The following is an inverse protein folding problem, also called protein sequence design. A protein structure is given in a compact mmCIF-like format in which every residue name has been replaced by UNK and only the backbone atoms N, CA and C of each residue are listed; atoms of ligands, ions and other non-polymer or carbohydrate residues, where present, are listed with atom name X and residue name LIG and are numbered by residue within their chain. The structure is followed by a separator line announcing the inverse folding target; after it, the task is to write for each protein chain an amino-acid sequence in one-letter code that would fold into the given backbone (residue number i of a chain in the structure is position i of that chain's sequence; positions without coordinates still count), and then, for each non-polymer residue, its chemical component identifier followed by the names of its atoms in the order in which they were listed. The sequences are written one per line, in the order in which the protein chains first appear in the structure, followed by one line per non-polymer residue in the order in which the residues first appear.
data_IF_380540211782
#
_entry.id   IF_380540211782
#
_cell.length_a   1.000
_cell.length_b   1.000
_cell.length_c   1.000
_cell.angle_alpha   90.00
_cell.angle_beta   90.00
_cell.angle_gamma   90.00
#
_symmetry.space_group_name_H-M   'P 1'
#
loop_
_entity.id
_entity.type
_entity.pdbx_description
1 polymer ?
#
# COMPACT_ATOMS: atom_id res chain seq x y z
N UNK A 1 -20.99 42.62 55.26
CA UNK A 1 -20.59 42.63 54.28
C UNK A 1 -19.44 41.23 54.37
N UNK A 2 -20.07 39.89 54.02
CA UNK A 2 -19.41 38.67 54.36
C UNK A 2 -18.18 38.76 53.20
N UNK A 3 -16.69 37.98 53.90
CA UNK A 3 -15.62 38.12 52.60
C UNK A 3 -16.05 37.00 51.77
N UNK A 4 -15.97 37.27 50.24
CA UNK A 4 -15.71 36.09 49.21
C UNK A 4 -14.74 34.89 49.56
N UNK A 5 -15.43 33.82 48.78
CA UNK A 5 -14.99 32.29 49.10
C UNK A 5 -13.93 32.49 47.90
N UNK A 6 -12.85 31.26 48.20
CA UNK A 6 -12.26 31.23 46.56
C UNK A 6 -12.39 30.28 45.50
N UNK A 7 -12.21 30.60 44.56
CA UNK A 7 -12.59 29.69 43.02
C UNK A 7 -12.05 28.97 43.01
N UNK A 8 -12.18 27.68 42.84
CA UNK A 8 -11.66 26.44 42.72
C UNK A 8 -11.04 26.20 41.30
N UNK A 9 -9.97 25.78 41.47
CA UNK A 9 -9.29 25.76 40.13
C UNK A 9 -8.96 24.38 39.85
N UNK A 10 -10.43 24.13 38.48
CA UNK A 10 -9.79 22.87 37.80
C UNK A 10 -8.61 22.30 37.58
N UNK A 11 -8.08 21.53 37.86
CA UNK A 11 -6.53 20.87 37.56
C UNK A 11 -7.11 20.35 35.52
N UNK A 12 -5.87 20.64 34.59
CA UNK A 12 -6.23 19.79 33.29
C UNK A 12 -6.38 18.38 33.70
N UNK A 13 -7.07 18.11 32.19
CA UNK A 13 -7.00 16.19 32.39
C UNK A 13 -5.40 15.70 31.83
N UNK A 14 -4.75 14.77 32.05
CA UNK A 14 -3.88 14.26 31.80
C UNK A 14 -4.03 13.57 30.32
N UNK A 15 -3.42 14.11 29.08
CA UNK A 15 -3.52 13.47 27.76
C UNK A 15 -3.54 14.14 26.50
N UNK A 16 -3.55 16.12 26.59
CA UNK A 16 -3.29 16.85 25.70
C UNK A 16 -1.57 16.90 25.73
N UNK A 17 -1.22 16.94 24.63
CA UNK A 17 0.29 17.13 24.33
C UNK A 17 0.50 19.01 24.57
N UNK A 18 1.27 19.87 25.04
CA UNK A 18 1.24 21.43 25.07
C UNK A 18 1.47 21.85 23.91
N UNK A 19 0.02 22.46 24.17
CA UNK A 19 -0.45 23.53 23.38
C UNK A 19 0.39 24.73 23.24
N UNK A 20 1.51 25.23 22.86
CA UNK A 20 1.83 26.64 22.83
C UNK A 20 1.57 27.31 22.31
N UNK A 21 1.07 28.66 23.42
CA UNK A 21 0.42 29.81 22.83
C UNK A 21 1.50 30.45 21.98
N UNK A 22 0.53 31.02 20.99
CA UNK A 22 1.01 31.38 19.69
C UNK A 22 1.03 33.10 20.09
N UNK A 23 2.09 33.87 20.12
CA UNK A 23 2.35 35.31 20.74
C UNK A 23 1.72 36.27 20.18
N UNK A 24 0.63 37.01 20.63
CA UNK A 24 0.24 38.37 20.26
C UNK A 24 1.01 39.29 19.66
N UNK A 25 0.93 39.75 18.68
CA UNK A 25 2.07 40.96 17.97
C UNK A 25 1.85 41.82 18.92
N UNK A 26 3.03 41.94 19.44
CA UNK A 26 3.45 42.92 20.32
C UNK A 26 4.02 42.74 22.04
N UNK A 27 3.62 41.10 22.27
CA UNK A 27 4.19 40.84 23.46
C UNK A 27 5.74 40.65 23.15
N UNK A 28 6.29 41.43 24.69
CA UNK A 28 7.72 40.92 24.94
C UNK A 28 8.10 39.64 25.82
N UNK A 29 8.23 38.75 25.06
CA UNK A 29 8.74 37.54 25.29
C UNK A 29 10.17 37.78 26.37
N UNK A 30 10.17 36.40 27.51
CA UNK A 30 11.07 36.73 27.76
C UNK A 30 12.24 35.99 27.17
N UNK A 31 13.62 36.13 27.72
CA UNK A 31 14.95 35.19 27.05
C UNK A 31 14.98 33.84 26.87
N UNK A 32 14.27 33.32 28.05
CA UNK A 32 14.24 31.79 28.20
C UNK A 32 13.02 31.41 27.05
N UNK A 33 11.99 32.06 27.01
CA UNK A 33 10.81 31.80 26.09
C UNK A 33 11.30 32.12 24.54
N UNK A 34 12.02 32.94 24.45
CA UNK A 34 12.65 33.46 23.21
C UNK A 34 13.63 32.28 22.68
N UNK A 35 14.93 31.85 23.99
CA UNK A 35 15.75 30.59 23.33
C UNK A 35 14.68 29.44 23.40
N UNK A 36 13.31 28.71 23.78
CA UNK A 36 12.81 27.57 23.46
C UNK A 36 11.99 27.51 22.47
N UNK A 37 11.45 29.00 22.06
CA UNK A 37 11.52 29.15 20.35
C UNK A 37 12.19 28.84 19.41
N UNK A 38 13.12 29.23 19.80
CA UNK A 38 14.47 29.28 18.70
C UNK A 38 15.13 27.57 18.86
N UNK A 39 15.15 27.14 19.83
CA UNK A 39 15.59 25.94 19.87
C UNK A 39 14.64 24.52 18.71
N UNK A 40 13.23 25.13 19.04
CA UNK A 40 12.01 24.28 18.66
C UNK A 40 12.00 24.60 17.16
N UNK A 41 12.43 25.98 16.69
CA UNK A 41 12.24 26.67 15.39
C UNK A 41 13.30 25.86 14.79
N UNK A 42 14.84 25.88 15.02
CA UNK A 42 15.92 25.44 14.87
C UNK A 42 15.59 23.70 14.67
N UNK A 43 15.10 23.42 15.29
CA UNK A 43 15.07 21.68 15.09
C UNK A 43 14.07 20.91 14.04
N UNK A 44 13.17 22.07 13.89
CA UNK A 44 11.97 22.15 13.06
C UNK A 44 12.79 22.10 11.60
N UNK A 45 13.55 22.91 11.51
CA UNK A 45 14.14 23.47 10.23
C UNK A 45 15.30 22.75 9.48
N UNK A 46 15.73 21.86 10.52
CA UNK A 46 17.13 21.17 10.77
C UNK A 46 16.18 19.48 10.43
N UNK A 47 14.88 19.18 10.83
CA UNK A 47 14.37 18.03 10.59
C UNK A 47 13.88 18.33 9.00
N UNK A 48 13.31 19.66 8.73
CA UNK A 48 12.85 20.05 7.33
C UNK A 48 14.03 19.50 5.99
N UNK A 49 15.26 19.92 6.13
CA UNK A 49 17.17 20.34 5.97
C UNK A 49 16.77 19.00 5.97
N UNK A 50 16.89 17.84 6.97
CA UNK A 50 16.89 16.26 6.70
C UNK A 50 16.52 15.81 6.08
N UNK A 51 14.85 15.83 6.42
CA UNK A 51 13.91 15.39 5.63
C UNK A 51 14.35 15.32 3.68
N UNK A 52 14.66 16.60 3.33
CA UNK A 52 15.07 17.75 2.03
C UNK A 52 15.93 16.59 1.55
N UNK A 53 17.18 16.60 2.37
CA UNK A 53 18.45 15.67 1.75
C UNK A 53 18.37 14.28 2.00
N UNK A 54 17.46 13.97 2.84
CA UNK A 54 16.87 12.26 2.44
C UNK A 54 16.02 12.00 1.13
N UNK A 55 15.16 12.97 0.65
CA UNK A 55 14.85 12.56 0.12
C UNK A 55 15.21 13.11 -1.20
N UNK A 56 16.12 13.99 -1.60
CA UNK A 56 17.03 13.78 -2.83
C UNK A 56 18.34 13.17 -2.78
N UNK A 57 18.50 12.70 -1.68
CA UNK A 57 19.82 11.32 -2.17
C UNK A 57 18.84 10.03 -2.28
N UNK A 58 17.62 9.98 -1.82
CA UNK A 58 16.25 9.19 -1.80
C UNK A 58 16.19 9.29 -3.52
N UNK A 59 15.99 10.46 -4.04
CA UNK A 59 15.77 10.59 -5.50
C UNK A 59 17.11 10.05 -6.64
N UNK A 60 18.07 10.44 -6.33
CA UNK A 60 19.12 9.56 -6.49
C UNK A 60 19.22 8.08 -6.65
N UNK A 61 19.12 7.29 -5.83
CA UNK A 61 19.31 5.98 -5.18
C UNK A 61 18.11 5.51 -6.24
N UNK A 62 17.01 6.11 -6.07
CA UNK A 62 15.56 5.62 -6.65
C UNK A 62 16.07 6.00 -8.61
N UNK A 63 16.40 6.70 -8.85
CA UNK A 63 16.96 6.52 -10.35
C UNK A 63 17.42 5.34 -10.59
N UNK A 64 18.61 4.60 -9.32
CA UNK A 64 19.15 3.72 -9.72
C UNK A 64 18.40 2.87 -9.85
N UNK A 65 17.94 2.55 -9.06
CA UNK A 65 16.98 1.37 -8.78
C UNK A 65 16.09 1.23 -9.81
N UNK A 66 15.21 2.33 -10.20
CA UNK A 66 14.39 1.78 -11.06
C UNK A 66 14.94 1.39 -12.18
N UNK A 67 16.19 2.11 -12.77
CA UNK A 67 16.88 1.21 -13.77
C UNK A 67 17.32 -0.19 -13.63
N UNK A 68 17.20 -0.61 -12.63
CA UNK A 68 18.12 -1.77 -12.30
C UNK A 68 16.56 -2.34 -12.22
N UNK A 69 15.36 -2.07 -11.75
CA UNK A 69 13.46 -3.02 -11.85
C UNK A 69 13.05 -3.19 -12.60
N UNK A 70 13.57 -1.77 -13.49
CA UNK A 70 13.26 -1.74 -15.75
C UNK A 70 14.21 -2.81 -16.18
N UNK A 71 15.24 -3.38 -15.89
CA UNK A 71 16.07 -4.16 -16.64
C UNK A 71 15.51 -5.53 -16.24
N UNK A 72 15.09 -5.72 -14.56
CA UNK A 72 14.83 -7.29 -14.28
C UNK A 72 13.16 -7.44 -14.78
N UNK A 73 12.24 -6.45 -14.72
CA UNK A 73 10.90 -6.58 -15.63
C UNK A 73 11.06 -7.23 -16.94
N UNK A 74 12.23 -6.18 -17.47
CA UNK A 74 12.08 -6.51 -19.05
C UNK A 74 12.87 -7.80 -19.51
N UNK A 75 14.02 -8.52 -18.94
CA UNK A 75 14.94 -9.25 -19.09
C UNK A 75 13.30 -10.65 -18.66
N UNK A 76 12.40 -10.30 -17.84
CA UNK A 76 11.30 -11.36 -17.32
C UNK A 76 10.32 -11.01 -18.55
N UNK A 77 10.30 -9.94 -18.90
CA UNK A 77 8.69 -9.95 -20.22
C UNK A 77 9.67 -10.47 -21.66
N UNK A 78 10.86 -10.90 -21.47
CA UNK A 78 12.05 -11.66 -22.50
C UNK A 78 11.93 -13.12 -22.46
N UNK A 79 12.14 -13.58 -21.22
CA UNK A 79 11.60 -14.74 -20.50
C UNK A 79 10.45 -15.25 -20.74
N UNK A 80 9.49 -14.53 -20.53
CA UNK A 80 8.04 -15.00 -20.84
C UNK A 80 7.30 -15.26 -22.14
N UNK A 81 8.19 -13.76 -23.09
CA UNK A 81 7.89 -14.23 -24.53
C UNK A 81 8.37 -15.71 -25.41
N UNK A 82 9.44 -15.69 -24.77
CA UNK A 82 10.17 -16.84 -25.35
C UNK A 82 9.16 -18.37 -24.94
N UNK A 83 8.50 -18.56 -23.71
CA UNK A 83 7.56 -19.69 -23.51
C UNK A 83 6.21 -19.39 -24.12
N UNK A 84 5.73 -18.16 -24.37
CA UNK A 84 4.32 -18.02 -25.36
C UNK A 84 4.52 -17.29 -26.89
N UNK A 85 5.21 -17.93 -27.38
CA UNK A 85 4.87 -17.24 -29.05
C UNK A 85 3.87 -17.52 -29.87
N UNK A 86 3.07 -16.80 -29.14
CA UNK A 86 1.38 -16.91 -29.80
C UNK A 86 0.76 -14.88 -29.84
N UNK A 87 1.44 -14.55 -30.59
CA UNK A 87 0.39 -13.48 -31.00
C UNK A 87 0.63 -12.22 -30.68
N UNK A 88 1.14 -11.39 -30.48
CA UNK A 88 1.75 -9.94 -30.18
C UNK A 88 1.35 -8.83 -31.76
N UNK A 89 0.61 -9.09 -32.27
CA UNK A 89 0.24 -8.06 -33.52
C UNK A 89 -1.17 -7.44 -32.87
N UNK A 90 -1.00 -6.86 -31.89
CA UNK A 90 -1.94 -5.70 -30.83
C UNK A 90 -1.88 -4.62 -30.54
N UNK A 91 -1.05 -4.03 -31.46
CA UNK A 91 -1.80 -2.47 -31.45
C UNK A 91 -2.79 -2.04 -32.19
N UNK A 92 -3.72 -2.93 -31.87
CA UNK A 92 -4.99 -2.54 -32.63
C UNK A 92 -6.30 -2.65 -31.17
N UNK A 93 -6.59 -1.02 -31.17
CA UNK A 93 -7.67 -0.52 -30.36
C UNK A 93 -7.99 -1.47 -29.24
N UNK A 94 -7.55 -0.64 -28.27
CA UNK A 94 -8.02 -1.09 -26.96
C UNK A 94 -9.01 0.01 -26.63
N UNK A 95 -10.46 -0.01 -26.20
CA UNK A 95 -11.01 0.64 -26.02
C UNK A 95 -10.80 1.78 -24.86
N UNK A 96 -11.63 3.27 -24.76
CA UNK A 96 -11.75 4.13 -23.53
C UNK A 96 -11.48 3.47 -22.32
N UNK A 97 -10.27 2.21 -21.88
CA UNK A 97 -10.52 1.70 -20.82
C UNK A 97 -9.33 2.49 -19.98
N UNK A 98 -9.71 2.50 -18.58
CA UNK A 98 -8.39 2.70 -17.70
C UNK A 98 -7.44 1.98 -17.30
N UNK A 99 -6.12 2.12 -16.38
CA UNK A 99 -5.57 1.26 -16.30
C UNK A 99 -5.79 0.43 -14.63
N UNK A 100 -7.17 0.41 -14.64
CA UNK A 100 -7.89 -0.55 -13.64
C UNK A 100 -8.33 -1.42 -14.32
N UNK A 101 -8.87 -1.76 -15.58
CA UNK A 101 -9.05 -2.31 -16.36
C UNK A 101 -7.90 -3.63 -16.80
N UNK A 102 -7.09 -2.91 -16.94
CA UNK A 102 -5.31 -3.96 -16.90
C UNK A 102 -5.34 -4.42 -15.77
N UNK A 103 -5.44 -3.95 -14.31
CA UNK A 103 -5.35 -4.48 -13.53
C UNK A 103 -5.96 -5.61 -12.94
N UNK A 104 -7.61 -5.56 -12.96
CA UNK A 104 -8.12 -6.10 -13.44
C UNK A 104 -8.33 -7.67 -14.15
N UNK A 105 -8.14 -7.66 -15.12
CA UNK A 105 -7.56 -8.76 -15.92
C UNK A 105 -6.62 -9.67 -15.25
N UNK A 106 -5.36 -9.09 -14.89
CA UNK A 106 -3.98 -9.68 -14.37
C UNK A 106 -4.93 -10.39 -12.43
N UNK A 107 -5.28 -9.69 -12.12
CA UNK A 107 -6.32 -10.22 -11.20
C UNK A 107 -7.09 -11.28 -11.23
N UNK A 108 -7.57 -11.22 -12.37
CA UNK A 108 -8.46 -12.17 -12.92
C UNK A 108 -7.70 -13.42 -13.50
N UNK A 109 -6.48 -13.13 -14.20
CA UNK A 109 -5.50 -14.33 -14.96
C UNK A 109 -4.47 -15.11 -13.56
N UNK A 110 -5.09 -14.92 -12.67
CA UNK A 110 -4.21 -15.81 -11.45
C UNK A 110 -5.08 -16.47 -10.45
N UNK A 111 -6.42 -16.16 -10.68
CA UNK A 111 -7.60 -16.85 -10.36
C UNK A 111 -8.06 -18.19 -11.24
N UNK A 112 -7.76 -19.65 -10.52
CA UNK A 112 -7.69 -21.04 -10.88
C UNK A 112 -9.27 -21.36 -10.24
N UNK A 113 -10.51 -21.51 -10.81
CA UNK A 113 -11.90 -21.64 -10.38
C UNK A 113 -11.90 -23.11 -10.21
N UNK A 114 -12.36 -23.72 -9.39
CA UNK A 114 -12.50 -25.42 -9.29
C UNK A 114 -13.30 -25.88 -10.25
N UNK A 115 -12.92 -26.58 -11.15
CA UNK A 115 -13.76 -27.57 -11.97
C UNK A 115 -14.85 -28.10 -11.24
N UNK A 116 -15.07 -28.32 -9.72
CA UNK A 116 -15.94 -29.52 -9.25
C UNK A 116 -16.73 -28.41 -8.39
N UNK A 117 -18.25 -27.97 -8.41
CA UNK A 117 -18.38 -26.89 -7.44
C UNK A 117 -18.23 -27.44 -5.76
N UNK A 118 -18.03 -26.53 -4.94
CA UNK A 118 -17.92 -26.63 -3.62
C UNK A 118 -16.24 -26.84 -2.77
N UNK A 119 -15.23 -26.72 -4.44
CA UNK A 119 -13.71 -27.42 -4.09
C UNK A 119 -13.21 -25.32 -3.53
N UNK A 120 -12.28 -24.93 -3.36
CA UNK A 120 -12.04 -24.33 -3.24
C UNK A 120 -11.04 -22.88 -4.55
N UNK A 121 -11.24 -22.23 -4.14
CA UNK A 121 -10.26 -21.38 -5.34
C UNK A 121 -8.99 -21.02 -5.15
N UNK A 122 -8.26 -21.43 -6.20
CA UNK A 122 -6.65 -21.58 -6.42
C UNK A 122 -5.84 -20.32 -6.80
N UNK A 123 -5.12 -19.77 -6.32
CA UNK A 123 -4.33 -18.77 -6.95
C UNK A 123 -2.58 -19.33 -7.50
N UNK A 124 -2.57 -18.59 -9.16
CA UNK A 124 -1.22 -19.10 -9.45
C UNK A 124 -0.29 -18.06 -9.23
N UNK A 125 1.00 -18.58 -8.56
CA UNK A 125 2.34 -17.77 -8.00
C UNK A 125 2.42 -16.76 -9.39
N UNK A 126 3.09 -17.31 -10.08
CA UNK A 126 3.36 -16.22 -11.99
C UNK A 126 2.69 -15.05 -11.91
N UNK A 127 1.26 -15.10 -12.09
CA UNK A 127 0.23 -14.60 -12.83
C UNK A 127 -0.03 -13.34 -11.19
N UNK A 128 0.12 -14.11 -10.03
CA UNK A 128 -0.36 -13.66 -8.96
C UNK A 128 0.60 -12.38 -8.38
N UNK A 129 2.04 -12.37 -8.75
CA UNK A 129 3.05 -11.75 -8.40
C UNK A 129 2.72 -10.52 -9.52
N UNK A 130 2.69 -10.86 -10.75
CA UNK A 130 2.60 -9.76 -11.68
C UNK A 130 1.30 -8.95 -11.75
N UNK A 131 0.52 -9.49 -11.37
CA UNK A 131 -0.97 -8.30 -10.88
C UNK A 131 -0.49 -7.39 -9.48
N UNK A 132 0.07 -8.46 -8.82
CA UNK A 132 0.35 -7.41 -7.56
C UNK A 132 1.61 -6.52 -7.80
N UNK A 133 2.49 -6.50 -8.64
CA UNK A 133 3.03 -5.73 -9.45
C UNK A 133 2.48 -4.80 -10.37
N UNK A 134 1.55 -4.32 -11.09
CA UNK A 134 0.79 -4.30 -11.63
C UNK A 134 -0.20 -3.16 -10.84
N UNK A 135 -0.50 -3.81 -10.60
CA UNK A 135 -1.86 -3.30 -9.35
C UNK A 135 -1.22 -1.78 -8.28
N UNK A 136 0.29 -1.75 -8.11
CA UNK A 136 0.68 -0.57 -7.85
C UNK A 136 0.79 0.73 -8.31
N UNK A 137 0.56 0.97 -9.57
CA UNK A 137 0.58 1.81 -10.47
C UNK A 137 -0.96 2.41 -10.13
N UNK A 138 -1.74 1.77 -9.16
CA UNK A 138 -2.73 2.45 -8.69
C UNK A 138 -2.51 3.43 -7.66
N UNK A 139 -1.65 2.59 -6.61
CA UNK A 139 -1.23 3.74 -5.41
C UNK A 139 -0.26 5.07 -6.05
N UNK A 140 0.12 4.89 -7.36
CA UNK A 140 0.81 5.92 -7.94
C UNK A 140 0.29 7.17 -8.20
N UNK A 141 -1.10 6.55 -8.41
CA UNK A 141 -1.77 7.73 -8.75
C UNK A 141 -2.68 8.76 -7.62
N UNK A 142 -2.43 7.71 -6.26
CA UNK A 142 -2.66 8.77 -5.04
C UNK A 142 -1.89 9.65 -5.04
N UNK A 143 -0.79 9.68 -5.48
CA UNK A 143 0.09 11.13 -5.25
C UNK A 143 1.55 10.57 -5.01
N UNK A 144 2.52 11.78 -5.11
CA UNK A 144 4.07 11.27 -5.05
C UNK A 144 4.32 10.69 -3.65
N UNK A 145 3.69 11.89 -2.56
CA UNK A 145 3.94 10.76 -1.08
C UNK A 145 3.80 9.31 -1.15
N UNK A 146 2.35 8.89 -1.68
CA UNK A 146 2.61 7.83 -1.73
C UNK A 146 3.38 6.38 -2.26
N UNK A 147 4.46 7.23 -2.91
CA UNK A 147 5.51 6.41 -3.78
C UNK A 147 6.31 5.89 -2.71
N UNK A 148 6.52 6.27 -1.30
CA UNK A 148 7.41 5.69 -0.66
C UNK A 148 6.83 4.14 -0.22
N UNK A 149 5.13 4.12 -0.05
CA UNK A 149 5.01 3.07 0.29
C UNK A 149 4.94 1.97 -1.19
N UNK A 150 5.04 2.72 -2.24
CA UNK A 150 4.69 1.74 -3.59
C UNK A 150 6.38 1.24 -3.36
N UNK A 151 7.30 1.45 -3.12
CA UNK A 151 8.75 1.12 -2.96
C UNK A 151 8.52 -0.19 -1.50
N UNK A 152 8.29 -0.08 -0.54
CA UNK A 152 8.16 -1.14 0.51
C UNK A 152 7.50 -2.10 -0.52
N UNK A 153 6.45 -1.61 -1.32
CA UNK A 153 5.52 -3.23 -1.64
C UNK A 153 6.06 -3.66 -3.03
N UNK A 154 7.07 -2.61 -3.60
CA UNK A 154 8.41 -3.23 -4.29
C UNK A 154 9.17 -3.99 -4.06
N UNK A 155 9.45 -3.62 -2.98
CA UNK A 155 10.90 -4.51 -1.99
C UNK A 155 9.95 -5.95 -1.65
N UNK A 156 8.61 -5.96 -1.35
CA UNK A 156 7.97 -6.84 -0.63
C UNK A 156 7.99 -8.18 -2.09
N UNK A 157 7.65 -7.75 -3.00
CA UNK A 157 7.40 -7.76 -4.38
C UNK A 157 8.93 -8.91 -5.03
N UNK A 158 9.95 -8.03 -4.69
CA UNK A 158 11.51 -8.67 -4.95
C UNK A 158 12.03 -9.77 -3.96
N UNK A 159 11.66 -9.48 -2.68
CA UNK A 159 11.78 -10.42 -1.39
C UNK A 159 10.34 -11.63 -1.95
N UNK A 160 9.52 -11.90 -2.43
CA UNK A 160 8.86 -13.07 -2.74
C UNK A 160 9.66 -13.77 -3.96
N UNK A 161 10.08 -12.94 -5.17
CA UNK A 161 10.21 -13.95 -6.10
C UNK A 161 11.61 -14.05 -6.09
N UNK A 162 13.17 -13.68 -5.12
CA UNK A 162 13.70 -13.98 -5.16
C UNK A 162 14.06 -15.42 -4.39
N UNK A 163 12.51 -15.71 -3.00
CA UNK A 163 12.55 -16.64 -2.00
C UNK A 163 12.07 -17.62 -3.15
N UNK A 164 10.91 -17.40 -4.20
CA UNK A 164 9.93 -18.62 -4.69
C UNK A 164 10.98 -18.82 -5.79
N UNK A 165 12.07 -18.03 -6.55
CA UNK A 165 12.98 -19.03 -7.48
C UNK A 165 13.75 -20.05 -7.15
N UNK A 166 14.05 -19.78 -5.63
CA UNK A 166 14.95 -21.17 -5.23
C UNK A 166 14.25 -22.15 -4.68
N UNK A 167 12.91 -21.94 -4.38
CA UNK A 167 12.45 -23.02 -3.93
C UNK A 167 11.34 -23.95 -4.61
N UNK A 168 11.79 -25.24 -3.94
CA UNK A 168 11.40 -26.74 -4.41
C UNK A 168 10.56 -27.30 -3.49
N UNK A 169 9.65 -28.07 -4.13
CA UNK A 169 8.12 -29.25 -3.68
C UNK A 169 9.67 -30.89 -3.37
N UNK A 170 8.26 -31.28 -2.27
CA UNK A 170 8.88 -32.67 -2.27
C UNK A 170 8.94 -33.33 -3.62
N UNK A 171 8.65 -33.26 -5.16
CA UNK A 171 8.89 -33.62 -6.69
C UNK A 171 10.18 -32.76 -6.88
N UNK A 172 10.76 -31.89 -6.44
CA UNK A 172 11.85 -30.87 -7.04
C UNK A 172 11.36 -29.98 -7.98
N UNK A 173 10.27 -29.81 -7.78
CA UNK A 173 9.75 -28.61 -9.03
C UNK A 173 9.36 -27.39 -7.83
N UNK A 174 8.73 -26.22 -8.11
CA UNK A 174 8.84 -25.16 -8.33
C UNK A 174 7.20 -24.93 -7.63
N UNK A 175 7.11 -24.78 -6.56
CA UNK A 175 5.54 -23.96 -6.72
C UNK A 175 4.57 -23.33 -7.86
N UNK A 176 3.86 -23.66 -8.03
CA UNK A 176 2.98 -22.96 -9.08
C UNK A 176 1.87 -22.45 -8.40
N UNK A 177 1.37 -22.87 -7.31
CA UNK A 177 0.01 -22.23 -6.67
C UNK A 177 0.74 -21.52 -5.26
N UNK A 178 -0.56 -20.78 -4.71
CA UNK A 178 0.10 -19.69 -3.69
C UNK A 178 0.49 -20.93 -2.33
N UNK A 179 -0.75 -21.96 -2.10
CA UNK A 179 -1.18 -22.76 -1.20
C UNK A 179 0.32 -23.32 -1.18
N UNK A 180 0.53 -24.12 -2.36
CA UNK A 180 2.02 -25.16 -2.60
C UNK A 180 3.19 -24.39 -2.12
N UNK A 181 3.41 -23.30 -2.18
CA UNK A 181 4.26 -21.76 -2.23
C UNK A 181 4.36 -21.92 -0.51
N UNK A 182 3.27 -21.46 0.26
CA UNK A 182 2.65 -21.13 1.37
C UNK A 182 3.38 -22.71 2.24
N UNK A 183 2.81 -23.99 1.95
CA UNK A 183 3.10 -24.82 2.53
C UNK A 183 4.98 -25.66 2.52
N UNK A 184 5.54 -25.12 1.52
CA UNK A 184 6.82 -25.53 1.46
C UNK A 184 7.30 -24.40 2.25
N UNK A 185 7.27 -23.56 2.54
CA UNK A 185 7.86 -22.17 2.90
C UNK A 185 7.72 -22.99 4.53
N UNK A 186 6.34 -23.46 5.24
CA UNK A 186 5.80 -23.75 6.60
C UNK A 186 6.80 -24.89 6.92
N UNK A 187 7.00 -25.68 5.78
CA UNK A 187 7.67 -27.16 5.86
C UNK A 187 8.53 -26.51 5.97
N UNK A 188 9.74 -25.86 5.70
CA UNK A 188 10.95 -25.84 5.98
C UNK A 188 11.36 -25.04 7.32
N UNK A 189 10.40 -24.62 8.28
CA UNK A 189 10.36 -24.45 9.56
C UNK A 189 11.06 -23.36 10.24
N UNK A 190 10.92 -22.27 9.00
CA UNK A 190 11.72 -21.10 9.47
C UNK A 190 10.80 -20.11 10.06
N UNK A 191 10.19 -20.21 10.36
CA UNK A 191 8.81 -19.76 11.42
C UNK A 191 8.99 -20.09 13.02
N UNK A 192 8.71 -18.56 13.77
CA UNK A 192 8.05 -19.41 15.03
C UNK A 192 6.91 -19.99 15.08
N UNK A 193 6.35 -20.39 16.15
CA UNK A 193 4.86 -20.38 16.25
C UNK A 193 4.02 -19.28 16.50
N UNK A 194 2.65 -19.38 16.27
CA UNK A 194 2.37 -17.80 16.13
C UNK A 194 1.93 -17.23 15.18
N UNK A 195 2.27 -17.30 14.29
CA UNK A 195 2.34 -16.35 13.31
C UNK A 195 3.46 -16.14 13.05
N UNK A 196 4.74 -15.91 14.12
CA UNK A 196 6.18 -15.46 13.91
C UNK A 196 6.98 -15.58 12.85
N UNK A 197 6.14 -14.61 11.69
CA UNK A 197 6.86 -15.03 10.14
C UNK A 197 8.57 -14.41 10.50
N UNK A 198 9.36 -15.16 9.49
CA UNK A 198 10.88 -14.96 9.78
C UNK A 198 10.67 -13.33 8.87
N UNK A 199 11.69 -12.98 8.43
CA UNK A 199 12.11 -11.97 7.64
C UNK A 199 13.72 -11.78 7.28
N UNK A 200 13.90 -12.67 6.10
CA UNK A 200 13.38 -12.71 5.09
C UNK A 200 12.60 -13.64 4.67
N UNK A 201 11.55 -13.48 4.21
CA UNK A 201 10.41 -14.65 3.75
C UNK A 201 9.30 -14.34 2.79
N UNK A 202 8.60 -15.01 1.89
CA UNK A 202 8.01 -14.99 0.84
C UNK A 202 6.53 -14.82 1.81
N UNK A 203 6.35 -15.48 2.87
CA UNK A 203 5.13 -15.27 3.55
C UNK A 203 4.93 -13.91 4.17
N UNK A 204 5.85 -13.30 4.84
CA UNK A 204 6.26 -11.98 5.67
C UNK A 204 5.76 -11.20 4.14
N UNK A 205 6.35 -11.06 3.21
CA UNK A 205 6.37 -10.58 1.94
C UNK A 205 4.69 -10.31 1.23
N UNK A 206 4.42 -11.38 0.98
CA UNK A 206 2.95 -11.62 0.74
C UNK A 206 1.90 -11.04 1.66
N UNK A 207 1.86 -11.04 2.79
CA UNK A 207 1.10 -10.55 4.12
C UNK A 207 1.04 -9.27 3.83
N UNK A 208 2.17 -8.36 3.85
CA UNK A 208 2.70 -7.22 3.49
C UNK A 208 1.84 -6.68 2.07
N UNK A 209 1.68 -7.34 1.02
CA UNK A 209 1.51 -7.05 -0.08
C UNK A 209 -0.24 -7.09 0.14
N UNK A 210 -0.86 -7.91 0.89
CA UNK A 210 -2.11 -8.33 0.89
C UNK A 210 -2.87 -7.22 1.91
N UNK A 211 -2.02 -6.83 2.41
CA UNK A 211 -2.24 -5.78 3.82
C UNK A 211 -2.95 -4.26 2.91
N UNK A 212 -1.12 -4.15 2.11
CA UNK A 212 -1.72 -2.79 0.77
C UNK A 212 -3.06 -3.13 -0.07
N UNK A 213 -2.96 -4.55 -0.39
CA UNK A 213 -4.15 -4.57 -1.40
C UNK A 213 -5.68 -4.13 -0.36
N UNK A 214 -5.49 -4.91 0.36
CA UNK A 214 -6.96 -4.23 1.20
C UNK A 214 -7.46 -3.00 1.80
N UNK A 215 -5.95 -2.04 1.96
CA UNK A 215 -6.66 -1.13 1.75
C UNK A 215 -6.42 -0.10 0.65
N UNK A 216 -6.11 -0.35 -0.48
CA UNK A 216 -6.26 0.04 -1.74
C UNK A 216 -7.21 -0.40 -2.61
N UNK A 217 -7.91 -1.21 -2.11
CA UNK A 217 -9.46 -2.07 -2.72
C UNK A 217 -10.58 -0.81 -1.33
N UNK A 218 -10.41 -0.25 -0.36
CA UNK A 218 -11.29 -0.11 0.62
C UNK A 218 -11.39 1.51 -0.37
N UNK A 219 -10.16 2.03 -0.51
CA UNK A 219 -9.95 3.46 -1.15
C UNK A 219 -10.94 3.36 -2.06
N UNK A 220 -10.82 2.61 -3.08
CA UNK A 220 -11.17 2.32 -4.46
C UNK A 220 -12.92 2.66 -4.15
N UNK A 221 -13.68 1.54 -3.28
CA UNK A 221 -14.65 1.01 -3.12
C UNK A 221 -15.73 2.42 -2.65
N UNK A 222 -14.81 2.70 -1.83
CA UNK A 222 -15.12 4.23 -0.91
C UNK A 222 -15.40 5.41 -2.17
N UNK A 223 -14.33 5.52 -3.28
CA UNK A 223 -14.31 6.23 -4.68
C UNK A 223 -15.24 6.06 -5.59
N UNK A 224 -16.01 5.25 -4.98
CA UNK A 224 -17.37 5.09 -6.15
C UNK A 224 -18.45 5.97 -5.36
N UNK A 225 -18.56 6.02 -4.49
CA UNK A 225 -19.68 6.89 -3.57
C UNK A 225 -19.58 8.76 -4.14
N UNK A 226 -20.55 8.89 -4.73
CA UNK A 226 -21.01 10.42 -5.07
C UNK A 226 -20.85 11.55 -3.71
N UNK A 227 -19.60 12.26 -3.82
CA UNK A 227 -19.21 13.17 -3.13
C UNK A 227 -18.31 12.83 -2.10
N UNK A 228 -17.63 11.72 -2.87
CA UNK A 228 -16.77 10.96 -1.61
C UNK A 228 -15.32 12.00 -1.52
N UNK A 229 -15.07 12.32 -0.35
CA UNK A 229 -13.44 13.15 0.02
C UNK A 229 -12.92 11.88 0.36
N UNK A 230 -11.52 12.01 -0.93
CA UNK A 230 -10.57 10.47 -0.90
C UNK A 230 -9.84 10.79 0.11
N UNK A 231 -9.17 11.50 0.63
CA UNK A 231 -8.44 11.86 1.85
C UNK A 231 -8.99 10.82 3.32
N UNK A 232 -10.16 11.60 3.88
CA UNK A 232 -10.95 11.37 4.37
C UNK A 232 -11.01 9.25 4.12
N UNK A 233 -11.49 8.72 3.38
CA UNK A 233 -11.57 7.03 2.80
C UNK A 233 -10.59 6.81 3.09
N UNK A 234 -9.64 7.73 2.17
CA UNK A 234 -7.65 6.89 2.66
C UNK A 234 -7.26 7.22 4.05
N UNK A 235 -7.65 7.97 5.34
CA UNK A 235 -7.54 7.60 6.42
C UNK A 235 -8.64 6.44 7.00
N UNK A 236 -9.31 6.81 6.43
CA UNK A 236 -10.58 5.09 7.25
C UNK A 236 -9.67 3.80 6.44
N UNK A 237 -9.72 4.29 5.77
CA UNK A 237 -8.91 2.15 4.92
C UNK A 237 -7.46 2.30 5.74
N UNK A 238 -6.59 3.28 5.67
CA UNK A 238 -5.32 3.09 6.90
C UNK A 238 -5.86 2.57 8.26
N UNK A 239 -6.39 2.93 8.65
CA UNK A 239 -7.00 2.87 10.55
C UNK A 239 -7.29 1.69 10.47
N UNK A 240 -8.11 1.16 9.66
CA UNK A 240 -9.02 -0.10 9.47
C UNK A 240 -7.80 -1.23 8.91
N UNK A 241 -7.30 -1.16 8.29
CA UNK A 241 -6.36 -2.03 7.27
C UNK A 241 -5.17 -2.00 7.54
N UNK A 242 -4.09 -1.36 7.73
CA UNK A 242 -2.94 -0.92 8.32
C UNK A 242 -2.17 -0.13 9.52
N UNK A 243 -2.71 0.16 9.90
CA UNK A 243 -2.68 1.02 11.04
C UNK A 243 -2.37 0.79 12.39
N UNK A 244 -2.95 -0.70 12.65
CA UNK A 244 -2.78 -1.54 13.74
C UNK A 244 -1.34 -1.73 13.37
N UNK A 245 -1.03 -2.32 12.77
CA UNK A 245 0.46 -2.65 12.42
C UNK A 245 1.83 -2.00 12.14
N UNK A 246 1.57 -0.75 12.55
CA UNK A 246 2.70 0.26 12.64
C UNK A 246 3.06 0.71 13.70
N UNK A 247 3.66 1.04 13.95
CA UNK A 247 4.82 1.82 15.16
C UNK A 247 4.66 3.12 14.44
N UNK A 248 4.92 3.78 15.59
CA UNK A 248 4.63 5.98 15.71
C UNK A 248 5.17 6.20 14.44
N UNK A 249 6.51 6.06 14.05
CA UNK A 249 7.33 6.49 13.37
C UNK A 249 6.42 6.43 11.44
N UNK A 250 6.25 4.98 11.16
CA UNK A 250 5.29 5.08 10.44
C UNK A 250 3.92 5.04 10.19
N UNK A 251 3.12 5.84 11.60
CA UNK A 251 1.85 6.52 11.61
C UNK A 251 1.97 7.33 10.92
N UNK A 252 2.78 8.48 11.49
CA UNK A 252 3.28 9.98 11.05
C UNK A 252 3.42 10.32 9.32
N UNK A 253 4.37 9.10 9.13
CA UNK A 253 4.34 9.23 8.05
C UNK A 253 3.46 9.16 6.63
N UNK A 254 2.60 8.05 7.22
CA UNK A 254 1.42 7.16 6.52
C UNK A 254 0.07 8.42 6.44
N UNK A 255 0.07 8.97 7.50
CA UNK A 255 -0.71 10.02 7.84
C UNK A 255 -0.76 11.38 6.96
N UNK A 256 0.73 11.66 7.00
CA UNK A 256 1.25 13.17 5.95
C UNK A 256 0.83 12.89 4.76
N UNK A 257 1.01 11.39 4.10
CA UNK A 257 0.70 10.96 2.94
C UNK A 257 -0.07 10.87 2.53
N UNK A 258 -1.67 10.49 3.56
CA UNK A 258 -2.44 10.46 2.90
C UNK A 258 -3.55 11.49 3.08
N UNK A 259 -2.45 13.03 3.88
CA UNK A 259 -3.36 14.49 3.40
C UNK A 259 -2.87 15.00 2.37
N UNK A 260 -2.26 14.31 1.23
CA UNK A 260 -1.59 14.77 0.63
C UNK A 260 -2.62 14.00 -1.04
N UNK A 261 -3.29 13.03 -0.34
CA UNK A 261 -4.16 12.84 -1.28
C UNK A 261 -5.31 13.35 -2.31
N UNK A 262 -5.09 13.42 -3.68
CA UNK A 262 -5.46 14.11 -5.11
C UNK A 262 -7.18 14.12 -4.42
N UNK A 263 -7.83 15.27 -4.76
CA UNK A 263 -9.61 15.30 -4.54
C UNK A 263 -9.86 14.17 -5.60
N UNK A 264 -10.97 13.75 -5.69
CA UNK A 264 -11.90 12.59 -6.48
C UNK A 264 -11.89 13.07 -7.87
N UNK A 265 -12.64 13.89 -8.28
CA UNK A 265 -12.08 14.48 -9.61
C UNK A 265 -11.13 14.18 -9.83
N UNK A 266 -9.72 14.68 -9.52
CA UNK A 266 -8.41 14.71 -9.87
C UNK A 266 -7.83 13.40 -10.12
N UNK A 267 -8.24 12.35 -9.11
CA UNK A 267 -8.18 11.29 -9.16
C UNK A 267 -8.86 9.88 -10.08
N UNK A 268 -9.95 10.59 -10.33
CA UNK A 268 -10.65 9.95 -11.62
C UNK A 268 -9.86 10.59 -12.87
N UNK A 269 -9.13 11.70 -13.07
CA UNK A 269 -8.62 12.50 -14.10
C UNK A 269 -7.50 11.49 -14.53
N UNK A 270 -6.73 11.46 -13.38
CA UNK A 270 -5.62 10.43 -13.70
C UNK A 270 -5.79 9.06 -14.21
N UNK A 271 -6.61 8.56 -13.79
CA UNK A 271 -7.08 7.12 -13.91
C UNK A 271 -7.46 7.12 -15.63
N UNK A 272 -8.46 8.04 -16.08
CA UNK A 272 -8.79 8.06 -17.49
C UNK A 272 -8.73 9.40 -17.81
N UNK A 273 -7.00 9.81 -18.56
CA UNK A 273 -6.73 11.15 -19.02
C UNK A 273 -7.15 11.12 -20.22
N UNK A 274 -7.45 10.04 -21.21
CA UNK A 274 -7.90 10.31 -22.28
C UNK A 274 -9.52 10.64 -23.09
N UNK A 275 -10.25 10.40 -21.27
CA UNK A 275 -11.92 10.49 -21.72
C UNK A 275 -11.91 12.10 -21.31
N UNK A 276 -13.15 12.66 -22.21
CA UNK A 276 -12.63 14.08 -21.99
C UNK A 276 -14.22 14.33 -21.14
N UNK A 277 -14.95 13.73 -21.59
CA UNK A 277 -16.48 14.33 -20.81
C UNK A 277 -16.67 13.75 -19.28
N UNK A 278 -16.59 14.67 -18.33
CA UNK A 278 -16.49 14.23 -17.22
C UNK A 278 -17.68 13.59 -16.18
N UNK A 279 -18.66 13.01 -16.93
CA UNK A 279 -19.50 12.24 -16.37
C UNK A 279 -19.07 11.17 -17.06
N UNK A 280 -19.21 10.74 -18.19
CA UNK A 280 -18.21 9.64 -19.10
C UNK A 280 -17.10 8.83 -18.37
N UNK A 281 -16.20 9.81 -17.73
CA UNK A 281 -14.92 9.37 -17.12
C UNK A 281 -15.27 9.21 -15.87
N UNK A 282 -16.17 9.59 -15.15
CA UNK A 282 -16.84 8.69 -13.87
C UNK A 282 -17.39 7.69 -13.71
N UNK A 283 -18.55 7.43 -14.82
CA UNK A 283 -19.07 6.25 -15.30
C UNK A 283 -18.14 5.09 -15.44
N UNK A 284 -16.76 5.51 -16.11
CA UNK A 284 -15.88 4.25 -16.79
C UNK A 284 -15.29 4.12 -15.41
N UNK A 285 -14.71 5.30 -14.48
CA UNK A 285 -13.86 4.70 -13.52
C UNK A 285 -14.72 4.19 -11.79
N UNK A 286 -15.88 4.55 -12.04
CA UNK A 286 -16.88 3.74 -10.99
C UNK A 286 -16.86 2.28 -11.51
N UNK A 287 -17.20 1.97 -12.63
CA UNK A 287 -17.36 0.70 -13.15
C UNK A 287 -16.00 -0.27 -13.01
N UNK A 288 -15.22 0.18 -13.68
CA UNK A 288 -13.06 -0.56 -14.09
C UNK A 288 -13.20 -0.76 -12.09
N UNK A 289 -13.46 0.29 -11.45
CA UNK A 289 -13.07 0.32 -9.40
C UNK A 289 -13.93 -1.05 -9.25
N UNK A 290 -15.07 -1.22 -9.53
CA UNK A 290 -16.00 -2.02 -9.05
C UNK A 290 -15.60 -3.56 -9.42
N UNK A 291 -15.19 -3.61 -11.01
CA UNK A 291 -14.80 -4.69 -11.41
C UNK A 291 -13.87 -5.11 -10.26
N UNK A 292 -12.67 -4.19 -10.64
CA UNK A 292 -11.07 -4.42 -10.19
C UNK A 292 -11.45 -4.87 -8.15
N UNK A 293 -12.22 -4.80 -7.43
CA UNK A 293 -12.57 -4.66 -6.38
C UNK A 293 -13.24 -5.91 -6.09
N UNK A 294 -13.72 -6.43 -7.01
CA UNK A 294 -14.11 -7.78 -6.68
C UNK A 294 -13.07 -8.50 -7.06
N UNK A 295 -12.92 -8.80 -7.82
CA UNK A 295 -11.61 -9.65 -8.68
C UNK A 295 -10.76 -10.00 -7.61
N UNK A 296 -10.31 -8.70 -6.58
CA UNK A 296 -9.28 -8.29 -5.86
C UNK A 296 -9.88 -9.21 -4.70
N UNK A 297 -11.41 -9.04 -4.10
CA UNK A 297 -11.19 -9.64 -2.91
C UNK A 297 -11.57 -10.88 -2.87
N UNK A 298 -12.12 -11.81 -3.94
CA UNK A 298 -11.34 -13.44 -4.31
C UNK A 298 -9.92 -13.85 -3.62
N UNK A 299 -9.02 -12.78 -4.56
CA UNK A 299 -7.47 -12.92 -4.18
C UNK A 299 -7.31 -12.96 -2.68
N UNK A 300 -8.07 -11.69 -2.01
CA UNK A 300 -7.16 -11.43 -0.61
C UNK A 300 -8.01 -12.25 0.21
N UNK A 301 -9.52 -12.80 -0.01
CA UNK A 301 -10.15 -14.32 0.84
C UNK A 301 -9.18 -15.31 0.30
N UNK A 302 -8.91 -16.13 -0.03
CA UNK A 302 -8.05 -16.77 -0.63
C UNK A 302 -6.54 -16.75 -0.17
N UNK A 303 -5.79 -15.66 0.15
CA UNK A 303 -4.97 -15.06 1.29
C UNK A 303 -4.81 -15.22 2.31
N UNK A 304 -6.45 -14.81 2.97
CA UNK A 304 -6.98 -14.66 4.44
C UNK A 304 -6.99 -16.17 4.72
N UNK A 305 -7.64 -17.17 3.81
CA UNK A 305 -7.91 -18.06 4.42
C UNK A 305 -6.50 -19.34 4.46
N UNK A 306 -5.71 -19.44 3.81
CA UNK A 306 -4.38 -19.84 3.70
C UNK A 306 -3.37 -19.65 4.76
N UNK A 307 -3.33 -18.02 5.11
CA UNK A 307 -2.61 -17.74 6.48
C UNK A 307 -3.46 -17.80 7.68
N UNK A 308 -4.76 -17.88 7.83
CA UNK A 308 -5.19 -18.35 8.80
C UNK A 308 -4.79 -20.39 8.81
N UNK A 309 -4.92 -20.67 8.26
CA UNK A 309 -5.47 -22.17 7.82
C UNK A 309 -3.73 -22.77 8.58
N UNK A 310 -2.31 -21.74 8.15
CA UNK A 310 -0.94 -22.36 7.49
C UNK A 310 -0.37 -21.69 9.19
N UNK A 311 -1.26 -20.58 10.08
CA UNK A 311 -0.65 -20.25 10.98
C UNK A 311 0.11 -19.43 10.71
N UNK A 312 0.14 -18.10 9.89
CA UNK A 312 0.87 -17.35 8.85
C UNK A 312 0.64 -15.90 9.58
N UNK A 313 -0.32 -15.92 9.75
CA UNK A 313 -0.92 -14.33 9.85
C UNK A 313 -0.18 -13.81 11.48
N UNK A 314 0.90 -12.62 10.59
CA UNK A 314 1.65 -11.96 11.90
C UNK A 314 1.22 -10.84 12.38
N UNK A 315 0.84 -10.51 13.63
CA UNK A 315 -0.07 -9.66 13.70
C UNK A 315 0.95 -8.52 14.54
N UNK A 316 2.53 -8.44 14.33
CA UNK A 316 3.38 -7.24 15.07
C UNK A 316 3.04 -6.15 14.29
N UNK A 317 3.71 -5.23 14.90
CA UNK A 317 4.22 -3.92 14.85
C UNK A 317 5.55 -3.99 14.13
N UNK A 318 5.81 -2.84 13.15
CA UNK A 318 7.18 -2.24 12.44
C UNK A 318 6.95 -1.16 12.57
#
# INVERSE_FOLDING_TARGET
MTPAEPVAVLSPSKGAAPSIPVPLVGARLTREELDAWYRTALLSALCFAFVVSLLSKLRVSLLGSRKRYQLVIKRWNEEDDNLHSGNRNGRGLLGNHTLIHEVTKSFNSCIVKPEVEGAEVELRVAPLLDAMGKSMRIREIFGPLMSLAVKNDEGNLGKVHKVWSKMRDVDKKRPTTLRGLLEVEKAAGIHRPGGHLADPSAAIALLWMRRTLMFSIAVLQGACEKDAHLGNLARAAYTSQLEQYHGWLLKNTFTMALSAMPSREEFMQRLAPTVKQKMEREALCIQEMRECTEASQVIIKVMCNLFDELDLEDSRKV
#
